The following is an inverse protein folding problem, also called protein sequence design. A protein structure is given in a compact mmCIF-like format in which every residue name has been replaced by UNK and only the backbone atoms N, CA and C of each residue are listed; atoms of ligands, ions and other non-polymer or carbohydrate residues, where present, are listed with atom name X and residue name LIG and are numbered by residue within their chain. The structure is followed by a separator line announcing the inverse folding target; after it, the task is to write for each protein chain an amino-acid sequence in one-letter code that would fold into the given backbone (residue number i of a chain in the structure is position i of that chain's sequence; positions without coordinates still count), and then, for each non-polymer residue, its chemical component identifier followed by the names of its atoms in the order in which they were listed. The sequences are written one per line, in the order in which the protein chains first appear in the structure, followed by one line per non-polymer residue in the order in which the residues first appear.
data_IF_335979374735
#
_entry.id   IF_335979374735
#
_cell.length_a   1.000
_cell.length_b   1.000
_cell.length_c   1.000
_cell.angle_alpha   90.00
_cell.angle_beta   90.00
_cell.angle_gamma   90.00
#
_symmetry.space_group_name_H-M   'P 1'
#
loop_
_entity.id
_entity.type
_entity.pdbx_description
1 polymer ?
#
# COMPACT_ATOMS: atom_id res chain seq x y z
N UNK A 1 -6.72 5.18 15.71
CA UNK A 1 -7.34 3.90 15.99
C UNK A 1 -6.50 2.88 16.72
N UNK A 2 -6.54 1.89 17.64
CA UNK A 2 -5.42 1.33 18.39
C UNK A 2 -6.14 0.10 18.84
N UNK A 3 -5.19 -0.96 17.95
CA UNK A 3 -5.89 -2.46 18.31
C UNK A 3 -4.89 -3.24 18.76
N UNK A 4 -5.49 -4.13 19.94
CA UNK A 4 -4.70 -5.41 20.71
C UNK A 4 -3.55 -5.81 19.94
N UNK A 5 -2.60 -6.32 20.63
CA UNK A 5 -2.22 -7.84 20.14
C UNK A 5 -3.16 -9.05 20.05
N UNK A 6 -3.57 -9.37 20.60
CA UNK A 6 -5.25 -10.44 21.19
C UNK A 6 -5.60 -10.39 20.10
N UNK A 7 -6.19 -9.16 19.24
CA UNK A 7 -7.17 -9.02 17.99
C UNK A 7 -6.53 -9.55 17.00
N UNK A 8 -5.22 -9.33 16.79
CA UNK A 8 -4.42 -9.25 15.81
C UNK A 8 -3.81 -10.79 15.66
N UNK A 9 -3.78 -11.65 17.04
CA UNK A 9 -3.14 -12.56 17.31
C UNK A 9 -4.51 -13.69 16.32
N UNK A 10 -5.63 -13.30 16.90
CA UNK A 10 -6.85 -14.13 16.69
C UNK A 10 -7.21 -13.73 15.15
N UNK A 11 -6.88 -12.58 14.16
CA UNK A 11 -6.68 -12.71 13.03
C UNK A 11 -5.80 -13.67 12.33
N UNK A 12 -4.68 -13.63 12.94
CA UNK A 12 -3.30 -14.46 12.43
C UNK A 12 -4.01 -15.50 12.40
N UNK A 13 -4.39 -16.33 13.81
CA UNK A 13 -4.57 -17.56 13.76
C UNK A 13 -5.75 -18.37 12.81
N UNK A 14 -6.87 -17.27 12.92
CA UNK A 14 -7.54 -17.58 11.62
C UNK A 14 -7.92 -17.32 10.88
N UNK A 15 -6.48 -17.40 9.78
CA UNK A 15 -5.41 -17.24 8.41
C UNK A 15 -4.80 -18.41 8.23
N UNK A 16 -4.46 -18.94 9.60
CA UNK A 16 -3.82 -20.36 9.48
C UNK A 16 -4.51 -21.12 9.11
N UNK A 17 -5.54 -21.46 10.58
CA UNK A 17 -7.22 -22.25 9.73
C UNK A 17 -7.32 -22.27 8.81
N UNK A 18 -7.96 -21.14 8.46
CA UNK A 18 -8.82 -20.79 6.77
C UNK A 18 -7.33 -21.24 5.83
N UNK A 19 -6.16 -21.09 5.94
CA UNK A 19 -5.39 -21.71 4.48
C UNK A 19 -4.84 -23.22 4.72
N UNK A 20 -5.36 -23.93 5.75
CA UNK A 20 -5.45 -25.22 6.25
C UNK A 20 -3.99 -25.47 6.91
N UNK A 21 -2.75 -24.41 7.34
CA UNK A 21 -2.48 -24.30 8.42
C UNK A 21 -2.13 -25.03 9.38
N UNK A 22 -3.03 -26.39 9.64
CA UNK A 22 -3.87 -27.08 11.21
C UNK A 22 -2.04 -26.95 12.06
N UNK A 23 -0.62 -27.10 11.78
CA UNK A 23 0.20 -27.49 13.02
C UNK A 23 0.42 -25.92 13.29
N UNK A 24 1.32 -25.14 12.41
CA UNK A 24 0.89 -23.82 12.78
C UNK A 24 -0.30 -23.19 13.47
N UNK A 25 -1.35 -23.44 13.21
CA UNK A 25 -2.60 -22.50 13.47
C UNK A 25 -2.45 -23.10 15.28
N UNK A 26 -2.60 -24.24 15.21
CA UNK A 26 -2.18 -25.27 16.63
C UNK A 26 -1.19 -24.62 17.35
N UNK A 27 0.31 -25.02 17.07
CA UNK A 27 0.96 -24.23 17.68
C UNK A 27 1.05 -22.46 17.82
N UNK A 28 0.79 -21.65 17.52
CA UNK A 28 0.45 -20.60 17.58
C UNK A 28 -0.95 -19.92 18.36
N UNK A 29 -2.23 -20.84 18.44
CA UNK A 29 -2.51 -20.99 19.37
C UNK A 29 -2.24 -21.53 20.81
N UNK A 30 -1.36 -21.61 20.78
CA UNK A 30 -0.87 -22.20 22.23
C UNK A 30 0.39 -21.11 22.68
N UNK A 31 1.31 -20.47 21.99
CA UNK A 31 2.22 -19.79 22.11
C UNK A 31 1.60 -18.05 22.13
N UNK A 32 0.53 -18.02 21.56
CA UNK A 32 -0.14 -16.79 21.98
C UNK A 32 -1.41 -16.41 23.05
N UNK A 33 -1.57 -17.48 23.42
CA UNK A 33 -2.66 -17.78 24.67
C UNK A 33 -3.81 -17.27 24.27
N UNK A 34 -4.17 -17.57 23.01
CA UNK A 34 -5.71 -17.18 22.47
C UNK A 34 -6.76 -17.93 23.31
N UNK A 35 -6.19 -18.76 24.20
CA UNK A 35 -7.43 -19.41 24.68
C UNK A 35 -7.99 -18.47 26.02
N UNK A 36 -7.13 -18.13 26.50
CA UNK A 36 -7.18 -17.30 27.54
C UNK A 36 -7.53 -15.54 27.33
N UNK A 37 -7.47 -14.73 26.11
CA UNK A 37 -7.77 -13.71 25.79
C UNK A 37 -9.45 -13.36 25.33
N UNK A 38 -9.83 -12.28 26.21
CA UNK A 38 -11.21 -12.04 26.34
C UNK A 38 -11.38 -10.89 24.98
N UNK A 39 -11.29 -11.99 24.22
CA UNK A 39 -11.71 -11.39 22.54
C UNK A 39 -13.18 -11.79 22.27
N UNK A 40 -14.18 -11.20 22.17
CA UNK A 40 -15.17 -11.39 21.26
C UNK A 40 -14.71 -11.53 19.85
N UNK A 41 -14.95 -12.45 19.32
CA UNK A 41 -14.64 -13.14 17.84
C UNK A 41 -15.87 -13.19 17.04
N UNK A 42 -16.99 -13.46 17.49
CA UNK A 42 -18.49 -14.03 16.95
C UNK A 42 -18.41 -13.59 15.41
N UNK A 43 -18.57 -12.12 15.61
CA UNK A 43 -18.79 -11.34 14.06
C UNK A 43 -17.39 -11.66 13.39
N UNK A 44 -16.39 -12.14 13.68
CA UNK A 44 -15.06 -11.93 12.35
C UNK A 44 -16.10 -13.02 11.48
N UNK A 45 -15.68 -12.08 10.14
CA UNK A 45 -15.52 -12.82 8.56
C UNK A 45 -14.31 -13.68 8.03
N UNK A 46 -15.06 -14.86 7.32
CA UNK A 46 -13.93 -15.52 6.62
C UNK A 46 -13.19 -14.80 5.96
N UNK A 47 -11.89 -14.81 6.10
CA UNK A 47 -10.66 -13.94 4.95
C UNK A 47 -10.60 -12.71 5.19
N UNK A 48 -10.79 -12.43 6.82
CA UNK A 48 -10.55 -11.43 7.47
C UNK A 48 -9.04 -10.45 7.44
N UNK A 49 -8.15 -11.39 7.91
CA UNK A 49 -6.87 -10.95 7.54
C UNK A 49 -6.54 -10.33 6.20
N UNK A 50 -6.73 -11.37 5.07
CA UNK A 50 -6.58 -11.04 3.43
C UNK A 50 -7.36 -9.77 3.20
N UNK A 51 -8.67 -8.92 3.42
CA UNK A 51 -9.24 -8.09 3.42
C UNK A 51 -8.69 -7.62 4.06
N UNK A 52 -8.18 -7.23 5.40
CA UNK A 52 -7.30 -5.89 6.03
C UNK A 52 -6.52 -5.54 5.20
N UNK A 53 -5.49 -6.53 4.79
CA UNK A 53 -4.24 -6.37 4.20
C UNK A 53 -4.42 -5.90 3.18
N UNK A 54 -5.69 -6.35 2.28
CA UNK A 54 -6.16 -5.44 0.91
C UNK A 54 -6.41 -3.94 0.92
N UNK A 55 -7.14 -3.69 2.43
CA UNK A 55 -7.52 -2.34 2.62
C UNK A 55 -6.02 -1.71 3.08
N UNK A 56 -4.96 -1.73 3.64
CA UNK A 56 -3.93 -1.26 4.16
C UNK A 56 -3.48 -1.26 2.54
N UNK A 57 -3.15 -2.15 1.43
CA UNK A 57 -2.35 -1.85 0.04
C UNK A 57 -3.31 -0.42 -0.33
N UNK A 58 -4.63 -0.65 -0.51
CA UNK A 58 -5.60 0.48 -1.21
C UNK A 58 -5.46 1.62 -0.19
N UNK A 59 -4.82 1.67 1.03
CA UNK A 59 -4.99 3.07 1.50
C UNK A 59 -3.51 3.83 1.50
N UNK A 60 -2.29 2.85 1.32
CA UNK A 60 -1.32 2.74 0.98
C UNK A 60 -1.26 3.58 -0.42
N UNK A 61 -1.73 3.01 -1.65
CA UNK A 61 -1.92 3.72 -2.85
C UNK A 61 -2.82 5.10 -2.85
N UNK A 62 -3.55 5.31 -1.78
CA UNK A 62 -4.27 6.24 -1.60
C UNK A 62 -3.13 7.48 -0.61
N UNK A 63 -2.60 7.23 -0.22
CA UNK A 63 -1.64 7.90 0.31
C UNK A 63 -0.84 8.74 -0.56
N UNK A 64 0.25 7.82 -1.42
CA UNK A 64 0.96 7.62 -2.59
C UNK A 64 0.31 9.16 -3.53
N UNK A 65 -0.70 8.53 -3.62
CA UNK A 65 -1.71 9.50 -5.22
C UNK A 65 -2.18 10.64 -4.35
N UNK A 66 -1.90 10.89 -3.01
CA UNK A 66 -2.38 12.37 -1.95
C UNK A 66 -1.28 13.17 -2.24
N UNK A 67 -0.03 12.42 -1.83
CA UNK A 67 1.23 12.86 -2.31
C UNK A 67 1.94 13.54 -3.34
N UNK A 68 1.15 12.71 -4.64
CA UNK A 68 1.94 13.48 -5.97
C UNK A 68 0.79 15.15 -5.86
N UNK A 69 2.11 16.09 -6.61
CA UNK A 69 1.61 17.48 -6.92
C UNK A 69 0.42 17.59 -7.32
N UNK A 70 -0.72 18.39 -7.24
CA UNK A 70 -2.31 17.98 -7.53
C UNK A 70 -1.87 18.84 -9.20
N UNK A 71 -0.79 19.39 -9.80
CA UNK A 71 -0.23 19.78 -11.36
C UNK A 71 0.07 18.67 -12.20
N UNK A 72 0.11 17.51 -11.44
CA UNK A 72 0.44 16.12 -12.12
C UNK A 72 -0.63 15.12 -11.56
N UNK A 73 -1.91 15.55 -11.29
CA UNK A 73 -2.43 14.53 -10.90
C UNK A 73 -3.45 14.46 -12.18
N UNK A 74 -3.47 15.19 -13.43
CA UNK A 74 -3.50 14.87 -14.94
C UNK A 74 -2.66 13.85 -15.90
N UNK A 75 -1.68 13.86 -15.00
CA UNK A 75 -0.54 12.79 -16.47
C UNK A 75 -0.61 11.16 -15.48
N UNK A 76 -1.65 10.83 -14.76
CA UNK A 76 -1.99 9.60 -14.30
C UNK A 76 -3.33 8.97 -15.24
N UNK A 77 -2.58 8.85 -16.48
CA UNK A 77 -2.74 8.16 -17.60
C UNK A 77 -2.92 6.16 -17.32
N UNK A 78 -4.47 6.42 -16.46
CA UNK A 78 -5.10 5.33 -16.63
C UNK A 78 -4.41 3.87 -16.58
N UNK A 79 -3.14 3.50 -16.38
CA UNK A 79 -2.03 2.27 -16.26
C UNK A 79 -1.33 2.86 -15.24
N UNK A 80 -1.49 2.56 -13.78
CA UNK A 80 -0.81 2.42 -13.09
C UNK A 80 -0.67 1.07 -13.00
N UNK A 81 0.34 0.84 -12.72
CA UNK A 81 0.62 -0.70 -12.46
C UNK A 81 0.50 -0.45 -10.67
N UNK A 82 -0.63 -1.54 -10.42
CA UNK A 82 -1.39 -1.52 -8.57
C UNK A 82 0.16 -1.95 -7.61
N UNK A 83 0.08 -1.14 -7.09
CA UNK A 83 1.24 -1.20 -5.92
C UNK A 83 0.93 -3.18 -5.51
N UNK A 84 2.29 -3.51 -5.55
CA UNK A 84 1.99 -4.87 -5.18
C UNK A 84 2.33 -4.71 -3.94
N UNK A 85 1.27 -5.99 -2.84
CA UNK A 85 2.10 -6.14 -1.61
C UNK A 85 3.47 -6.12 -0.87
N UNK A 86 4.42 -6.72 -1.24
CA UNK A 86 5.61 -6.54 -0.98
C UNK A 86 6.07 -5.89 -1.23
N UNK A 87 5.75 -4.46 -2.48
CA UNK A 87 6.20 -3.36 -2.73
C UNK A 87 5.59 -2.17 -1.80
N UNK A 88 4.22 -2.50 -1.29
CA UNK A 88 4.23 -1.40 -0.27
C UNK A 88 5.09 -1.87 1.44
N UNK A 89 5.58 -2.79 0.97
CA UNK A 89 6.48 -2.95 2.87
C UNK A 89 7.90 -2.61 2.59
N UNK A 90 8.04 -2.41 1.37
CA UNK A 90 9.40 -2.23 1.31
C UNK A 90 10.29 -0.81 1.56
N UNK A 91 11.16 -0.82 2.36
CA UNK A 91 11.28 0.46 2.87
C UNK A 91 11.95 1.73 1.95
N UNK A 92 12.63 0.94 1.15
CA UNK A 92 12.58 1.96 -0.26
C UNK A 92 11.62 1.32 -1.62
N UNK A 93 10.23 1.99 -1.19
CA UNK A 93 9.46 1.64 -2.88
C UNK A 93 9.84 2.11 -3.86
N UNK A 94 10.10 1.26 -5.41
CA UNK A 94 10.70 1.15 -6.57
C UNK A 94 9.75 2.59 -7.10
N UNK A 95 10.17 3.95 -6.75
CA UNK A 95 9.69 5.02 -6.98
C UNK A 95 9.59 5.15 -8.80
N UNK A 96 10.33 4.03 -9.19
CA UNK A 96 9.95 4.07 -11.01
C UNK A 96 8.48 4.37 -11.77
N UNK A 97 7.92 3.50 -10.56
CA UNK A 97 6.71 2.91 -11.47
C UNK A 97 5.62 4.55 -11.08
N UNK A 98 5.90 5.68 -10.14
CA UNK A 98 5.35 6.51 -9.71
C UNK A 98 5.78 7.74 -9.98
N UNK A 99 7.44 7.57 -10.66
CA UNK A 99 7.88 8.93 -11.22
C UNK A 99 7.30 9.57 -12.30
N UNK A 100 6.58 10.74 -11.95
CA UNK A 100 6.02 11.79 -13.28
C UNK A 100 7.58 11.86 -14.03
N UNK A 101 7.10 11.67 -15.27
CA UNK A 101 8.27 11.96 -16.54
C UNK A 101 8.44 13.11 -16.42
N UNK A 102 9.59 14.14 -15.56
CA UNK A 102 9.78 15.11 -15.53
C UNK A 102 9.78 16.17 -16.94
N UNK A 103 8.84 17.03 -17.82
CA UNK A 103 8.98 17.45 -18.95
C UNK A 103 10.24 17.96 -18.85
N UNK A 104 10.94 17.55 -19.91
CA UNK A 104 12.06 17.99 -21.02
C UNK A 104 12.94 19.39 -20.48
N UNK A 105 13.59 20.02 -20.43
CA UNK A 105 13.92 21.37 -20.25
C UNK A 105 13.31 21.67 -21.48
N UNK A 106 12.76 22.74 -21.97
CA UNK A 106 12.01 23.50 -23.44
C UNK A 106 13.60 24.02 -23.57
N UNK A 107 13.84 23.71 -24.84
CA UNK A 107 15.22 24.60 -25.26
C UNK A 107 14.74 25.80 -25.47
N UNK A 108 15.38 26.32 -25.35
CA UNK A 108 14.97 27.77 -25.89
C UNK A 108 15.93 28.10 -27.03
N UNK A 109 15.02 28.21 -27.83
CA UNK A 109 15.71 28.29 -29.38
C UNK A 109 14.96 29.48 -29.68
N UNK A 110 15.37 30.95 -28.80
CA UNK A 110 14.94 32.41 -29.50
C UNK A 110 16.25 32.84 -30.04
N UNK A 111 15.41 32.68 -31.72
CA UNK A 111 15.52 33.24 -33.31
C UNK A 111 15.30 34.34 -32.96
N UNK A 112 16.01 35.84 -32.70
CA UNK A 112 16.23 37.04 -32.84
C UNK A 112 16.70 37.48 -34.27
N UNK A 113 16.10 37.45 -35.05
CA UNK A 113 17.17 37.98 -36.56
C UNK A 113 16.47 39.57 -36.58
N UNK A 114 17.45 40.49 -36.90
CA UNK A 114 17.60 41.76 -37.78
C UNK A 114 16.95 42.90 -36.60
N UNK A 115 18.36 44.12 -36.74
CA UNK A 115 17.97 45.05 -37.34
C UNK A 115 17.74 46.49 -37.18
N UNK A 116 19.10 47.47 -37.16
CA UNK A 116 19.32 48.62 -37.64
C UNK A 116 19.81 49.83 -36.63
N UNK A 117 20.71 50.42 -37.11
CA UNK A 117 21.28 51.79 -36.91
C UNK A 117 21.56 52.53 -35.58
N UNK A 118 22.90 52.84 -35.32
CA UNK A 118 23.18 54.46 -35.62
C UNK A 118 24.27 54.20 -36.06
#
# INVERSE_FOLDING_TARGET
MSFSSNELNYIVWRYLTESGFEHSAYVFSMESNLLDSDIDCTEVASGALVMMVQRGLFYAEAEFRAMANPDHALLLEEKTDTLGLIEAVMVEPPLSKFRVAQPAPANSDATTTSGVSY
#
